data_IF_367772727315
#
_entry.id   IF_367772727315
#
_cell.length_a   1.000
_cell.length_b   1.000
_cell.length_c   1.000
_cell.angle_alpha   90.00
_cell.angle_beta   90.00
_cell.angle_gamma   90.00
#
_symmetry.space_group_name_H-M   'P 1'
#
loop_
_entity.id
_entity.type
_entity.pdbx_description
1 polymer ?
#
# COMPACT_ATOMS: atom_id res chain seq x y z
N UNK A 1 33.66 26.67 -0.32
CA UNK A 1 32.71 27.08 -0.28
C UNK A 1 31.97 25.77 -1.25
N UNK A 2 32.35 24.59 -2.34
CA UNK A 2 31.81 23.58 -2.83
C UNK A 2 31.29 22.54 -2.23
N UNK A 3 32.04 22.35 -0.37
CA UNK A 3 31.28 20.80 -0.04
C UNK A 3 30.17 21.24 0.93
N UNK A 4 30.21 22.35 1.07
CA UNK A 4 28.19 22.40 1.95
C UNK A 4 27.02 22.29 1.10
N UNK A 5 27.74 23.06 -0.39
CA UNK A 5 26.46 22.95 -1.55
C UNK A 5 26.47 21.62 -1.61
N UNK A 6 26.73 20.47 -1.89
CA UNK A 6 27.23 19.05 -2.44
C UNK A 6 26.12 18.54 -1.15
N UNK A 7 26.52 18.51 0.31
CA UNK A 7 25.66 18.09 1.38
C UNK A 7 24.20 18.57 1.24
N UNK A 8 24.24 19.85 0.84
CA UNK A 8 22.54 20.40 0.69
C UNK A 8 21.78 19.98 -0.58
N UNK A 9 22.42 19.38 -1.43
CA UNK A 9 22.00 18.74 -3.03
C UNK A 9 21.99 18.02 -2.76
N UNK A 10 22.59 16.95 -1.59
CA UNK A 10 22.28 15.56 -1.26
C UNK A 10 20.85 14.87 -0.71
N UNK A 11 21.04 15.82 0.64
CA UNK A 11 19.80 16.05 1.62
C UNK A 11 18.75 16.17 0.90
N UNK A 12 18.52 17.39 -0.51
CA UNK A 12 17.35 17.97 -1.23
C UNK A 12 17.20 16.79 -2.03
N UNK A 13 17.97 15.71 -2.58
CA UNK A 13 17.57 14.83 -3.42
C UNK A 13 17.46 13.33 -2.60
N UNK A 14 17.15 13.32 -1.38
CA UNK A 14 16.66 12.48 -0.20
C UNK A 14 15.57 12.68 -0.16
N UNK A 15 15.30 13.95 -0.08
CA UNK A 15 14.36 14.20 0.66
C UNK A 15 13.39 14.56 -0.81
N UNK A 16 13.44 14.47 -1.72
CA UNK A 16 12.77 14.78 -3.54
C UNK A 16 12.51 13.37 -3.79
N UNK A 17 13.31 12.01 -3.00
CA UNK A 17 13.13 10.68 -3.44
C UNK A 17 11.57 10.36 -2.21
N UNK A 18 12.39 10.80 -1.01
CA UNK A 18 10.96 10.40 -0.17
C UNK A 18 9.83 11.58 -0.56
N UNK A 19 9.74 12.38 -1.01
CA UNK A 19 8.54 13.18 -1.11
C UNK A 19 7.89 12.48 -2.93
N UNK A 20 8.88 11.82 -3.40
CA UNK A 20 8.43 10.98 -4.67
C UNK A 20 7.62 9.65 -3.84
N UNK A 21 7.98 9.02 -2.95
CA UNK A 21 7.33 7.81 -2.67
C UNK A 21 6.01 8.55 -1.52
N UNK A 22 5.75 9.16 -0.77
CA UNK A 22 4.44 9.98 -0.91
C UNK A 22 3.66 10.81 -1.41
N UNK A 23 4.21 10.58 -2.66
CA UNK A 23 3.29 11.20 -3.49
C UNK A 23 1.70 10.60 -3.68
N UNK A 24 1.02 11.74 -3.62
CA UNK A 24 -0.06 11.17 -3.82
C UNK A 24 -1.00 10.35 -5.02
N UNK A 25 -0.45 10.09 -6.27
CA UNK A 25 -0.35 9.26 -7.46
C UNK A 25 0.17 7.89 -6.87
N UNK A 26 1.53 7.63 -6.23
CA UNK A 26 2.30 6.70 -5.89
C UNK A 26 1.28 5.87 -4.64
N UNK A 27 0.93 6.53 -3.65
CA UNK A 27 0.12 6.05 -2.72
C UNK A 27 -1.50 5.36 -3.49
N UNK A 28 -1.82 5.81 -4.44
CA UNK A 28 -3.11 5.56 -5.22
C UNK A 28 -3.07 4.39 -5.71
N UNK A 29 -1.32 4.58 -6.63
CA UNK A 29 -1.18 3.24 -7.38
C UNK A 29 -0.98 1.88 -6.26
N UNK A 30 -0.63 2.14 -4.95
CA UNK A 30 -0.33 1.31 -3.90
C UNK A 30 -1.11 0.66 -3.39
N UNK A 31 -2.30 1.36 -2.97
CA UNK A 31 -3.36 1.16 -2.95
C UNK A 31 -4.68 0.56 -3.58
N UNK A 32 -4.42 0.81 -5.25
CA UNK A 32 -5.31 -0.15 -5.94
C UNK A 32 -4.44 -1.51 -6.13
N UNK A 33 -3.04 -1.35 -6.07
CA UNK A 33 -2.30 -2.84 -6.13
C UNK A 33 -3.28 -3.80 -5.05
N UNK A 34 -3.03 -3.16 -3.95
CA UNK A 34 -3.24 -4.21 -2.65
C UNK A 34 -5.06 -4.49 -2.53
N UNK A 35 -5.62 -3.61 -3.14
CA UNK A 35 -7.25 -3.89 -3.53
C UNK A 35 -7.58 -5.43 -4.46
N UNK A 36 -7.00 -4.80 -5.25
CA UNK A 36 -6.88 -5.76 -6.73
C UNK A 36 -6.18 -7.03 -6.20
N UNK A 37 -5.21 -7.43 -5.13
CA UNK A 37 -4.62 -8.47 -4.94
C UNK A 37 -5.58 -9.21 -3.44
N UNK A 38 -6.03 -8.45 -2.87
CA UNK A 38 -7.24 -8.46 -1.89
C UNK A 38 -8.19 -9.25 -2.80
N UNK A 39 -9.47 -8.63 -3.88
CA UNK A 39 -9.98 -9.37 -4.31
C UNK A 39 -9.65 -10.88 -5.02
N UNK A 40 -8.20 -10.64 -5.75
CA UNK A 40 -7.61 -11.74 -6.35
C UNK A 40 -8.11 -13.39 -5.26
N UNK A 41 -7.48 -12.92 -3.90
CA UNK A 41 -7.29 -13.81 -2.80
C UNK A 41 -8.23 -14.14 -2.38
N UNK A 42 -9.50 -13.15 -2.59
CA UNK A 42 -11.06 -13.63 -2.41
C UNK A 42 -11.75 -14.49 -2.92
N UNK A 43 -11.13 -14.44 -4.53
CA UNK A 43 -11.50 -15.09 -5.51
C UNK A 43 -10.92 -16.21 -5.49
N UNK A 44 -9.83 -17.03 -5.31
CA UNK A 44 -8.76 -17.72 -5.89
C UNK A 44 -8.99 -18.09 -4.51
N UNK A 45 -9.10 -18.67 -3.09
CA UNK A 45 -9.15 -19.56 -2.13
C UNK A 45 -10.53 -19.70 -1.61
N UNK A 46 -10.78 -20.94 -0.83
CA UNK A 46 -11.93 -21.47 0.66
C UNK A 46 -11.11 -20.29 1.77
N UNK A 47 -11.67 -19.10 1.84
CA UNK A 47 -11.36 -17.96 2.47
C UNK A 47 -12.30 -18.12 3.86
N UNK A 48 -11.52 -18.56 4.94
CA UNK A 48 -12.74 -18.53 6.09
C UNK A 48 -13.45 -17.51 6.07
N UNK A 49 -14.62 -16.87 7.03
CA UNK A 49 -15.50 -15.64 7.23
C UNK A 49 -14.83 -14.72 7.74
N UNK A 50 -13.84 -14.94 8.67
CA UNK A 50 -12.86 -14.38 9.42
C UNK A 50 -11.84 -13.51 8.70
N UNK A 51 -11.52 -14.16 7.23
CA UNK A 51 -10.01 -13.67 6.07
C UNK A 51 -10.86 -12.76 5.19
N UNK A 52 -12.02 -13.48 5.24
CA UNK A 52 -13.24 -12.40 3.86
C UNK A 52 -13.18 -11.65 4.29
N UNK A 53 -13.94 -11.42 5.53
CA UNK A 53 -14.00 -10.18 6.57
C UNK A 53 -13.27 -9.05 6.49
N UNK A 54 -11.70 -9.56 6.26
CA UNK A 54 -10.38 -8.63 6.87
C UNK A 54 -10.27 -8.44 5.69
N UNK A 55 -10.17 -8.99 4.58
CA UNK A 55 -9.84 -8.55 2.76
C UNK A 55 -11.01 -7.72 2.55
N UNK A 56 -12.36 -7.34 2.44
CA UNK A 56 -13.38 -6.83 2.55
C UNK A 56 -12.61 -4.94 3.23
N UNK A 57 -12.50 -5.28 4.56
CA UNK A 57 -12.16 -4.00 5.54
C UNK A 57 -11.06 -3.58 4.46
N UNK A 58 -9.68 -4.04 3.97
CA UNK A 58 -8.41 -3.98 3.23
C UNK A 58 -9.39 -3.11 2.30
N UNK A 59 -9.84 -3.80 1.58
CA UNK A 59 -10.61 -3.13 -0.09
C UNK A 59 -11.25 -1.44 0.40
N UNK A 60 -12.11 -1.84 1.23
CA UNK A 60 -13.13 -0.58 1.99
C UNK A 60 -11.75 0.33 2.57
N UNK A 61 -10.78 0.28 3.07
CA UNK A 61 -9.66 1.42 3.32
C UNK A 61 -8.92 1.93 2.65
N UNK A 62 -8.63 1.01 1.84
CA UNK A 62 -7.90 1.55 0.26
C UNK A 62 -9.12 2.23 -1.02
N UNK A 63 -9.82 1.95 -0.83
CA UNK A 63 -11.04 2.85 -1.72
C UNK A 63 -11.23 4.32 -0.79
N UNK A 64 -11.32 4.30 0.40
CA UNK A 64 -11.46 5.48 1.17
C UNK A 64 -9.91 6.47 1.06
N UNK A 65 -9.31 5.81 1.13
CA UNK A 65 -7.79 6.32 1.05
C UNK A 65 -7.41 6.63 -0.49
N UNK A 66 -7.75 6.19 -1.21
CA UNK A 66 -7.72 6.69 -2.98
C UNK A 66 -8.67 7.86 -3.07
N UNK A 67 -9.84 7.82 -2.52
CA UNK A 67 -10.47 9.10 -2.45
C UNK A 67 -9.87 10.08 -1.37
N UNK A 68 -9.14 10.11 -0.28
CA UNK A 68 -8.72 10.52 0.60
C UNK A 68 -7.15 11.18 -0.81
N UNK A 69 -6.59 10.83 -1.17
CA UNK A 69 -5.98 11.65 -1.83
C UNK A 69 -5.58 12.18 -2.87
N UNK A 70 -7.56 11.96 -3.50
CA UNK A 70 -8.11 13.50 -4.23
C UNK A 70 -9.00 14.44 -3.92
N UNK A 71 -8.43 14.43 -2.69
CA UNK A 71 -9.06 15.73 -1.10
C UNK A 71 -7.84 16.71 -1.23
N UNK A 72 -8.67 17.81 -0.98
CA UNK A 72 -7.57 19.04 -0.47
C UNK A 72 -6.98 18.52 0.65
N UNK A 73 -7.79 17.71 1.34
CA UNK A 73 -7.21 17.51 2.98
C UNK A 73 -5.87 16.44 2.72
N UNK A 74 -5.62 15.41 1.81
CA UNK A 74 -4.29 15.08 2.08
C UNK A 74 -3.14 15.92 1.29
N UNK A 75 -4.06 17.00 1.08
CA UNK A 75 -2.59 18.01 1.14
C UNK A 75 -2.20 18.84 2.41
N UNK A 76 -3.15 18.82 2.94
CA UNK A 76 -2.83 18.66 5.01
C UNK A 76 -2.01 18.09 5.38
N UNK A 77 -2.05 16.58 4.89
CA UNK A 77 -0.88 15.84 5.57
C UNK A 77 0.11 16.08 5.70
N UNK A 78 0.84 16.29 6.65
CA UNK A 78 2.27 16.18 6.98
C UNK A 78 3.23 15.04 6.10
N UNK A 79 4.64 15.18 5.91
CA UNK A 79 5.22 14.36 5.01
C UNK A 79 5.17 12.71 6.33
N UNK A 80 5.13 13.27 7.16
CA UNK A 80 5.03 12.06 8.21
C UNK A 80 4.08 10.78 8.32
N UNK A 81 2.91 11.78 8.00
CA UNK A 81 1.51 11.24 8.03
C UNK A 81 1.01 10.25 6.89
N UNK A 82 1.77 10.76 5.64
CA UNK A 82 1.84 10.03 4.62
C UNK A 82 2.77 9.25 4.66
N UNK A 83 4.09 9.43 5.24
CA UNK A 83 5.35 8.01 5.43
C UNK A 83 4.31 7.09 6.23
N UNK A 84 3.89 7.32 6.91
CA UNK A 84 3.31 5.88 7.78
C UNK A 84 1.83 5.86 7.22
N UNK A 85 1.32 6.35 6.44
CA UNK A 85 -0.06 5.48 5.43
C UNK A 85 0.94 4.89 4.63
N UNK A 86 2.27 5.14 3.50
CA UNK A 86 2.40 3.80 2.67
C UNK A 86 3.24 3.09 3.48
N UNK A 87 3.79 2.73 4.73
CA UNK A 87 4.63 1.81 5.14
C UNK A 87 3.07 0.71 6.19
N UNK A 88 1.60 1.85 6.62
CA UNK A 88 0.92 0.78 6.87
C UNK A 88 0.22 0.11 5.49
N UNK A 89 0.43 0.74 4.55
CA UNK A 89 -0.49 -0.20 3.10
C UNK A 89 0.86 -1.43 2.76
N UNK A 90 2.26 -1.01 2.48
CA UNK A 90 3.33 -2.12 2.23
C UNK A 90 2.90 -3.09 3.52
N UNK A 91 2.64 -3.27 4.64
CA UNK A 91 2.96 -4.27 5.56
C UNK A 91 1.17 -5.11 5.49
N UNK A 92 0.26 -3.99 5.21
CA UNK A 92 -0.58 -4.92 4.50
C UNK A 92 -0.71 -5.42 3.28
N UNK A 93 -0.37 -5.58 2.79
CA UNK A 93 -0.03 -5.84 1.36
C UNK A 93 1.20 -7.39 1.68
N UNK A 94 1.86 -6.90 2.47
CA UNK A 94 2.63 -8.36 2.70
C UNK A 94 2.10 -9.41 3.57
N UNK A 95 1.43 -9.13 4.37
CA UNK A 95 -0.20 -9.56 5.13
C UNK A 95 -1.05 -10.40 4.43
N UNK A 96 -1.43 -9.71 3.07
CA UNK A 96 -2.33 -10.42 2.05
C UNK A 96 -1.50 -11.51 1.68
N UNK A 97 -0.34 -11.01 1.07
CA UNK A 97 0.36 -11.77 0.38
C UNK A 97 0.58 -13.61 1.11
N UNK A 98 0.90 -13.19 2.35
CA UNK A 98 1.50 -14.39 3.24
C UNK A 98 0.23 -15.60 3.23
N UNK A 99 -0.77 -14.76 3.42
CA UNK A 99 -2.29 -15.33 4.09
C UNK A 99 -2.68 -15.86 2.61
N UNK A 100 -2.41 -15.51 1.20
CA UNK A 100 -2.73 -16.13 -0.39
C UNK A 100 -1.65 -17.31 -0.49
N UNK A 101 -0.25 -17.24 0.20
CA UNK A 101 0.63 -18.88 0.10
C UNK A 101 0.76 -19.13 0.64
N UNK A 102 -0.18 -19.00 1.72
CA UNK A 102 -0.09 -20.36 3.12
C UNK A 102 -0.98 -20.69 3.37
N UNK A 103 -2.86 -20.29 2.35
CA UNK A 103 -3.52 -20.74 1.95
C UNK A 103 -3.35 -22.11 1.17
N UNK A 104 -3.62 -23.42 1.40
CA UNK A 104 -2.90 -24.31 0.85
C UNK A 104 -3.89 -24.50 -1.01
N UNK A 105 -3.40 -24.38 -1.74
CA UNK A 105 -3.42 -24.45 -3.01
C UNK A 105 -4.56 -25.26 -3.75
N UNK A 106 -5.83 -24.80 -4.19
CA UNK A 106 -6.36 -25.72 -4.79
C UNK A 106 -5.98 -26.92 -5.87
N UNK A 107 -4.99 -27.60 -5.40
CA UNK A 107 -4.29 -28.28 -6.87
C UNK A 107 -4.66 -29.56 -6.09
N UNK A 108 -5.06 -29.78 -6.15
CA UNK A 108 -5.69 -31.34 -5.37
C UNK A 108 -7.30 -32.25 -5.74
N UNK A 109 -7.34 -31.73 -6.55
CA UNK A 109 -8.78 -32.67 -8.18
C UNK A 109 -8.04 -32.15 -9.56
N UNK A 110 -6.56 -32.85 -10.30
CA UNK A 110 -7.28 -33.51 -11.66
C UNK A 110 -7.02 -34.98 -11.52
N UNK A 111 -8.23 -35.90 -11.27
CA UNK A 111 -8.17 -37.64 -11.77
C UNK A 111 -6.68 -38.29 -11.16
#
# INVERSE_FOLDING_TARGET
>A
MFRWLRNVVRSWREHREQARIIAPQNLRTLADELRELALLTERASPVDTCALFRLRRIRHEMDALVKLTESAEFDHLSVEERLELHESISRAFEQVLESAYTSPAPTARLQ
#
